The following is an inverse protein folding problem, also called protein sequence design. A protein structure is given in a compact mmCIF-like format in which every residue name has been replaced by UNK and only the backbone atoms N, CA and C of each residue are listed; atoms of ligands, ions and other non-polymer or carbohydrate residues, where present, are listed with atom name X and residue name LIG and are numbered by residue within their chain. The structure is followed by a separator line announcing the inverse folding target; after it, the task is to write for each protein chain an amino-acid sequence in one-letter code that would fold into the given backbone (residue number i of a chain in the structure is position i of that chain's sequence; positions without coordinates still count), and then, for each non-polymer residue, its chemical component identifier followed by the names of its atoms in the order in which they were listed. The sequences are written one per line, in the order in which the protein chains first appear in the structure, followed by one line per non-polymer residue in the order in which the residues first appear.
data_IF_108608102485
#
_entry.id   IF_108608102485
#
_cell.length_a   1.000
_cell.length_b   1.000
_cell.length_c   1.000
_cell.angle_alpha   90.00
_cell.angle_beta   90.00
_cell.angle_gamma   90.00
#
_symmetry.space_group_name_H-M   'P 1'
#
loop_
_entity.id
_entity.type
_entity.pdbx_description
1 polymer ?
#
# COMPACT_ATOMS: atom_id res chain seq x y z
N UNK A 1 -6.70 42.03 -18.76
CA UNK A 1 -5.63 41.15 -18.04
C UNK A 1 -4.21 41.58 -17.18
N UNK A 2 -4.51 42.23 -15.89
CA UNK A 2 -2.72 42.60 -16.09
C UNK A 2 -1.93 41.62 -15.43
N UNK A 3 -0.82 41.72 -15.62
CA UNK A 3 -0.03 40.71 -15.42
C UNK A 3 0.84 40.31 -13.96
N UNK A 4 0.66 39.79 -13.46
CA UNK A 4 0.75 39.62 -11.83
C UNK A 4 3.11 39.94 -11.91
N UNK A 5 2.88 41.09 -10.90
CA UNK A 5 4.42 41.11 -10.77
C UNK A 5 5.13 40.03 -10.04
N UNK A 6 6.11 40.35 -10.13
CA UNK A 6 7.52 39.28 -9.72
C UNK A 6 7.59 38.95 -8.20
N UNK A 7 7.02 40.35 -7.51
CA UNK A 7 6.87 40.43 -6.23
C UNK A 7 5.78 39.75 -5.99
N UNK A 8 4.38 39.83 -6.76
CA UNK A 8 3.22 39.42 -5.91
C UNK A 8 3.04 38.06 -6.19
N UNK A 9 3.86 37.02 -7.86
CA UNK A 9 3.86 35.89 -7.94
C UNK A 9 4.81 35.07 -6.73
N UNK A 10 5.61 35.62 -6.12
CA UNK A 10 6.56 35.01 -5.22
C UNK A 10 6.03 35.28 -3.88
N UNK A 11 5.17 35.82 -3.47
CA UNK A 11 4.15 36.34 -2.20
C UNK A 11 3.30 34.74 -2.28
N UNK A 12 2.74 34.63 -3.35
CA UNK A 12 2.04 33.60 -3.64
C UNK A 12 2.15 31.98 -4.12
N UNK A 13 4.02 32.00 -4.06
CA UNK A 13 4.70 31.10 -4.08
C UNK A 13 4.98 30.37 -2.09
N UNK A 14 5.26 31.86 -1.50
CA UNK A 14 5.65 32.27 -0.56
C UNK A 14 4.40 31.50 0.88
N UNK A 15 3.13 32.24 -0.01
CA UNK A 15 1.51 31.75 0.87
C UNK A 15 1.18 29.92 0.89
N UNK A 16 1.28 29.63 -0.52
CA UNK A 16 1.24 28.05 -0.81
C UNK A 16 1.96 27.15 0.16
N UNK A 17 3.46 27.59 0.37
CA UNK A 17 4.13 27.06 1.00
C UNK A 17 4.25 27.02 2.66
N UNK A 18 3.66 28.16 2.92
CA UNK A 18 3.33 28.15 4.14
C UNK A 18 2.13 27.65 4.88
N UNK A 19 1.08 27.83 3.72
CA UNK A 19 -0.22 26.91 3.82
C UNK A 19 -0.02 25.26 3.98
N UNK A 20 0.47 25.11 2.91
CA UNK A 20 1.33 23.51 2.87
C UNK A 20 2.07 23.00 4.53
N UNK A 21 3.24 23.84 4.73
CA UNK A 21 3.81 23.63 6.30
C UNK A 21 2.75 23.80 7.50
N UNK A 22 2.00 24.90 7.34
CA UNK A 22 1.03 24.97 8.23
C UNK A 22 -0.41 24.08 8.62
N UNK A 23 -0.77 23.78 7.69
CA UNK A 23 -1.95 22.88 7.64
C UNK A 23 -1.75 21.97 8.62
N UNK A 24 -1.18 21.16 8.70
CA UNK A 24 -0.78 19.97 9.74
C UNK A 24 -0.48 20.52 11.34
N UNK A 25 0.20 20.92 11.75
CA UNK A 25 0.37 22.16 13.01
C UNK A 25 -1.05 22.83 13.17
N UNK A 26 -1.64 23.57 12.19
CA UNK A 26 -2.99 24.08 12.44
C UNK A 26 -4.29 22.88 12.59
N UNK A 27 -4.15 21.72 12.16
CA UNK A 27 -5.10 20.52 12.21
C UNK A 27 -5.02 19.81 13.94
N UNK A 28 -3.21 19.69 14.26
CA UNK A 28 -2.96 19.60 15.47
C UNK A 28 -3.45 20.39 16.43
N UNK A 29 -3.47 21.45 16.08
CA UNK A 29 -4.32 23.16 17.53
C UNK A 29 -5.35 22.72 17.61
N UNK A 30 -6.70 22.75 16.15
CA UNK A 30 -7.31 22.61 16.39
C UNK A 30 -7.58 21.17 17.21
N UNK A 31 -7.08 19.69 16.87
CA UNK A 31 -7.40 18.64 17.98
C UNK A 31 -7.06 18.45 18.83
N UNK A 32 -5.92 19.16 19.73
CA UNK A 32 -5.47 19.70 21.00
C UNK A 32 -6.51 20.66 21.87
N UNK A 33 -7.12 21.41 21.16
CA UNK A 33 -7.81 22.58 21.87
C UNK A 33 -8.96 22.17 21.52
N UNK A 34 -9.68 21.22 21.11
CA UNK A 34 -10.79 20.91 20.58
C UNK A 34 -11.60 21.96 19.83
N UNK A 35 -11.32 22.80 19.13
CA UNK A 35 -11.85 23.95 19.12
C UNK A 35 -13.33 23.79 18.30
N UNK A 36 -13.85 22.75 17.61
CA UNK A 36 -15.02 22.38 17.42
C UNK A 36 -16.46 22.52 18.71
N UNK A 37 -15.47 22.16 19.79
CA UNK A 37 -16.56 22.16 20.96
C UNK A 37 -16.91 23.99 21.05
N UNK A 38 -16.48 24.83 21.28
CA UNK A 38 -17.02 25.88 20.97
C UNK A 38 -17.78 26.67 19.73
N UNK A 39 -17.97 26.18 18.78
CA UNK A 39 -18.62 25.73 17.81
C UNK A 39 -19.97 25.56 17.82
N UNK A 40 -20.38 24.92 18.61
CA UNK A 40 -21.25 23.88 19.07
C UNK A 40 -21.74 22.39 18.09
N UNK A 41 -20.40 22.01 17.74
CA UNK A 41 -20.19 20.72 17.54
C UNK A 41 -19.69 19.46 18.66
N UNK A 42 -20.65 18.27 18.69
CA UNK A 42 -20.38 17.11 19.31
C UNK A 42 -19.26 16.73 18.93
N UNK A 43 -19.04 16.70 18.01
CA UNK A 43 -17.47 15.45 17.68
C UNK A 43 -16.62 16.40 16.76
N UNK A 44 -15.29 15.82 16.72
CA UNK A 44 -14.50 16.30 15.66
C UNK A 44 -15.06 16.09 14.41
N UNK A 45 -15.69 14.62 14.30
CA UNK A 45 -15.98 14.25 12.90
C UNK A 45 -17.23 14.81 12.56
N UNK A 46 -18.18 15.13 13.11
CA UNK A 46 -18.85 16.33 12.88
C UNK A 46 -18.45 17.68 12.26
N UNK A 47 -17.80 18.32 12.71
CA UNK A 47 -17.11 19.40 12.62
C UNK A 47 -16.44 19.49 11.41
N UNK A 48 -15.73 18.39 10.86
CA UNK A 48 -14.64 18.30 9.70
C UNK A 48 -15.69 18.09 8.60
N UNK A 49 -17.11 17.51 8.72
CA UNK A 49 -17.58 17.22 7.91
C UNK A 49 -18.37 18.53 6.92
N UNK A 50 -18.57 18.88 8.45
CA UNK A 50 -19.17 20.76 7.43
C UNK A 50 -18.39 21.24 6.95
N UNK A 51 -17.33 21.46 7.69
CA UNK A 51 -16.19 22.61 7.28
C UNK A 51 -15.10 21.86 6.13
N UNK A 52 -15.16 21.14 6.27
CA UNK A 52 -13.79 20.14 5.34
C UNK A 52 -14.34 19.29 4.42
N UNK A 53 -15.58 19.60 3.97
CA UNK A 53 -16.83 18.90 2.80
C UNK A 53 -15.64 18.98 1.82
N UNK A 54 -15.55 17.71 0.95
CA UNK A 54 -15.10 18.10 -0.24
C UNK A 54 -12.84 18.54 -0.24
N UNK A 55 -12.81 19.03 0.59
CA UNK A 55 -10.93 18.51 0.80
C UNK A 55 -10.39 17.49 0.73
N UNK A 56 -9.28 17.17 -0.03
CA UNK A 56 -8.49 16.35 -0.66
C UNK A 56 -7.46 16.26 0.86
N UNK A 57 -7.36 15.46 1.96
CA UNK A 57 -6.43 15.20 2.72
C UNK A 57 -4.86 14.58 1.98
N UNK A 58 -3.75 15.92 1.90
CA UNK A 58 -2.30 15.53 2.00
C UNK A 58 -2.13 13.80 2.58
N UNK A 59 -1.11 13.31 2.22
CA UNK A 59 -0.81 11.94 2.87
C UNK A 59 -0.30 12.03 4.40
N UNK A 60 0.68 13.44 4.73
CA UNK A 60 1.14 13.46 5.76
C UNK A 60 0.02 13.79 7.04
N UNK A 61 -1.16 14.58 6.60
CA UNK A 61 -2.06 14.90 7.61
C UNK A 61 -3.33 13.95 7.92
N UNK A 62 -3.36 12.62 7.29
CA UNK A 62 -4.41 11.79 7.18
C UNK A 62 -4.54 10.82 8.18
N UNK A 63 -3.25 10.80 8.69
CA UNK A 63 -2.90 9.88 9.81
C UNK A 63 -3.39 10.65 11.10
N UNK A 64 -3.54 11.98 11.36
CA UNK A 64 -3.60 12.69 12.99
C UNK A 64 -5.48 12.95 12.64
N UNK A 65 -6.07 12.91 11.34
CA UNK A 65 -7.05 13.13 11.17
C UNK A 65 -8.27 11.82 11.41
N UNK A 66 -7.90 11.20 11.12
CA UNK A 66 -8.60 9.04 11.08
C UNK A 66 -8.03 8.76 12.26
N UNK A 67 -7.03 9.19 13.10
CA UNK A 67 -6.74 8.71 14.16
C UNK A 67 -7.74 9.34 15.18
N UNK A 68 -7.97 11.04 14.93
CA UNK A 68 -9.07 11.67 15.86
C UNK A 68 -10.57 10.83 15.86
N UNK A 69 -10.98 10.95 14.52
CA UNK A 69 -12.20 10.39 14.73
C UNK A 69 -12.78 8.65 14.95
N UNK A 70 -11.24 8.02 14.77
CA UNK A 70 -11.03 6.45 15.50
C UNK A 70 -11.15 6.64 16.66
N UNK A 71 -10.73 7.75 17.45
CA UNK A 71 -10.76 7.70 18.98
C UNK A 71 -12.07 8.26 19.54
N UNK A 72 -12.83 9.24 18.48
CA UNK A 72 -14.53 9.18 18.72
C UNK A 72 -15.38 8.13 18.53
N UNK A 73 -14.54 6.89 17.99
CA UNK A 73 -15.59 5.60 18.04
C UNK A 73 -16.55 5.51 16.40
N UNK A 74 -15.26 6.22 15.05
CA UNK A 74 -16.20 6.80 14.30
C UNK A 74 -16.11 5.15 13.51
N UNK A 75 -17.29 4.97 12.63
CA UNK A 75 -16.62 3.73 11.68
C UNK A 75 -16.26 3.64 10.55
N UNK A 76 -15.28 2.65 10.33
CA UNK A 76 -14.33 2.91 8.98
C UNK A 76 -14.76 3.33 7.54
N UNK A 77 -15.73 3.13 7.48
CA UNK A 77 -16.72 3.30 5.97
C UNK A 77 -17.56 4.90 6.27
N UNK A 78 -18.05 5.22 7.27
CA UNK A 78 -17.70 7.16 7.62
C UNK A 78 -16.75 7.72 7.64
N UNK A 79 -15.63 7.22 8.06
CA UNK A 79 -14.25 8.01 8.33
C UNK A 79 -14.06 8.29 6.52
N UNK A 80 -14.22 7.13 6.07
CA UNK A 80 -14.04 6.73 4.57
C UNK A 80 -14.74 7.82 3.49
N UNK A 81 -15.70 7.88 3.84
CA UNK A 81 -16.75 8.62 3.28
C UNK A 81 -16.36 10.30 3.29
N UNK A 82 -16.52 10.38 4.78
CA UNK A 82 -16.27 11.71 5.38
C UNK A 82 -14.86 12.50 4.50
N UNK A 83 -13.75 11.87 4.62
CA UNK A 83 -12.34 12.40 4.59
C UNK A 83 -11.89 12.52 2.58
N UNK A 84 -12.56 11.31 2.37
CA UNK A 84 -12.69 10.81 0.52
C UNK A 84 -11.22 9.92 0.25
N UNK A 85 -10.58 9.45 1.82
CA UNK A 85 -9.59 8.50 1.98
C UNK A 85 -10.08 7.32 1.88
N UNK A 86 -9.14 6.22 0.86
CA UNK A 86 -9.91 4.68 0.56
C UNK A 86 -10.19 3.88 1.83
N UNK A 87 -10.94 2.85 1.73
CA UNK A 87 -11.18 2.49 2.72
C UNK A 87 -10.17 1.45 3.60
N UNK A 88 -9.39 0.81 2.66
CA UNK A 88 -8.05 0.11 2.68
C UNK A 88 -6.84 1.11 3.11
N UNK A 89 -6.94 2.33 2.96
CA UNK A 89 -6.11 2.95 4.00
C UNK A 89 -6.28 3.80 5.44
N UNK A 90 -8.12 3.19 5.51
CA UNK A 90 -8.15 4.01 6.87
C UNK A 90 -8.59 2.09 7.86
N UNK A 91 -8.60 1.23 7.27
CA UNK A 91 -8.15 -0.06 7.74
C UNK A 91 -6.84 0.29 7.97
N UNK A 92 -6.00 -0.22 7.52
CA UNK A 92 -4.32 0.29 7.67
C UNK A 92 -3.92 1.37 8.77
N UNK A 93 -4.68 2.41 8.57
CA UNK A 93 -4.47 3.24 9.64
C UNK A 93 -5.14 2.70 10.89
N UNK A 94 -6.17 2.00 10.85
CA UNK A 94 -7.00 1.71 12.24
C UNK A 94 -6.06 0.81 13.09
N UNK A 95 -5.53 -0.08 12.24
CA UNK A 95 -4.58 -0.86 12.57
C UNK A 95 -3.30 -0.73 13.19
N UNK A 96 -2.61 0.40 12.47
CA UNK A 96 -1.69 1.33 13.01
C UNK A 96 -1.77 1.80 14.52
N UNK A 97 -2.57 2.69 14.52
CA UNK A 97 -3.28 3.22 15.82
C UNK A 97 -3.56 1.98 17.19
N UNK A 98 -4.16 0.87 16.84
CA UNK A 98 -3.90 -0.26 17.24
C UNK A 98 -2.92 -1.03 17.74
N UNK A 99 -1.57 -1.09 17.01
CA UNK A 99 -0.30 -0.86 17.67
C UNK A 99 0.63 -0.07 18.07
N UNK A 100 0.08 1.14 18.27
CA UNK A 100 0.57 1.99 19.19
C UNK A 100 1.36 2.62 18.08
N UNK A 101 1.16 2.94 17.01
CA UNK A 101 2.23 3.72 15.86
C UNK A 101 1.46 5.07 16.04
N UNK A 102 2.41 6.35 16.47
CA UNK A 102 1.49 7.58 16.57
C UNK A 102 1.65 7.78 15.24
N UNK A 103 0.42 9.08 15.20
CA UNK A 103 0.15 9.58 13.63
C UNK A 103 1.37 10.34 12.70
N UNK A 104 2.42 10.73 13.39
CA UNK A 104 3.27 11.14 12.55
C UNK A 104 4.52 10.20 12.15
N UNK A 105 4.34 9.07 12.52
CA UNK A 105 4.93 7.70 12.35
C UNK A 105 3.91 6.88 10.97
N UNK A 106 2.50 7.76 11.21
CA UNK A 106 1.90 6.06 10.22
C UNK A 106 1.90 6.42 8.85
N UNK A 107 2.77 7.72 8.48
CA UNK A 107 2.76 8.34 6.93
C UNK A 107 4.15 7.53 6.67
N UNK A 108 5.13 6.82 7.17
CA UNK A 108 6.07 6.01 6.69
C UNK A 108 6.08 4.40 7.24
N UNK A 109 4.87 4.35 6.68
CA UNK A 109 5.12 2.89 5.40
C UNK A 109 5.69 2.61 4.87
N UNK A 110 7.01 1.74 4.81
CA UNK A 110 8.03 1.52 4.01
C UNK A 110 7.08 1.38 2.56
N UNK A 111 8.10 2.55 1.56
CA UNK A 111 7.89 2.19 0.08
C UNK A 111 7.99 0.50 -0.22
N UNK A 112 6.99 -0.34 -0.14
CA UNK A 112 6.58 -1.11 -1.13
C UNK A 112 6.94 -1.13 -2.14
N UNK A 113 8.72 -0.82 -2.78
CA UNK A 113 9.15 -1.63 -4.18
C UNK A 113 8.35 -2.45 -4.12
N UNK A 114 7.55 -2.94 -4.85
CA UNK A 114 6.99 -4.46 -5.50
C UNK A 114 8.46 -4.91 -5.80
N UNK A 115 8.92 -5.78 -5.13
CA UNK A 115 9.96 -6.79 -5.62
C UNK A 115 9.57 -7.05 -7.32
N UNK A 116 10.56 -6.39 -8.36
CA UNK A 116 10.31 -6.70 -9.76
C UNK A 116 10.10 -8.39 -9.62
N UNK A 117 9.10 -8.73 -10.15
CA UNK A 117 8.36 -10.30 -10.52
C UNK A 117 10.24 -10.66 -11.01
N UNK A 118 10.35 -11.40 -10.26
CA UNK A 118 11.66 -12.06 -10.54
C UNK A 118 11.30 -12.68 -11.31
N UNK A 119 12.31 -12.48 -12.79
CA UNK A 119 12.19 -13.32 -13.62
C UNK A 119 12.18 -15.07 -13.60
N UNK A 120 11.62 -16.08 -14.22
CA UNK A 120 11.80 -17.69 -14.03
C UNK A 120 12.88 -18.10 -13.98
N UNK A 121 13.45 -19.00 -12.66
CA UNK A 121 14.62 -19.26 -12.93
C UNK A 121 15.09 -19.75 -13.38
N UNK A 122 15.99 -20.31 -14.42
CA UNK A 122 16.32 -21.06 -15.31
C UNK A 122 17.14 -22.41 -14.89
N UNK A 123 17.01 -23.54 -15.32
CA UNK A 123 17.73 -24.66 -15.25
C UNK A 123 18.08 -25.13 -16.52
N UNK A 124 19.52 -25.21 -16.27
CA UNK A 124 20.00 -25.97 -17.04
C UNK A 124 20.83 -26.97 -16.44
N UNK A 125 20.37 -28.03 -17.52
CA UNK A 125 21.11 -29.72 -17.76
C UNK A 125 21.42 -29.82 -18.50
N UNK A 126 22.79 -30.65 -18.50
CA UNK A 126 23.70 -30.97 -19.75
C UNK A 126 23.36 -32.43 -19.81
N UNK A 127 22.74 -33.58 -20.63
CA UNK A 127 22.81 -34.71 -21.35
C UNK A 127 24.06 -34.85 -21.90
N UNK A 128 24.73 -36.38 -21.67
CA UNK A 128 25.63 -37.02 -22.69
C UNK A 128 25.02 -37.20 -23.98
N UNK A 129 25.95 -37.35 -25.09
CA UNK A 129 25.24 -37.50 -26.60
C UNK A 129 24.23 -38.63 -26.55
N UNK A 130 24.52 -39.70 -26.02
CA UNK A 130 23.98 -41.23 -25.85
C UNK A 130 22.56 -41.31 -25.04
N UNK A 131 23.20 -40.10 -23.61
CA UNK A 131 21.12 -40.05 -23.01
C UNK A 131 20.28 -39.15 -23.37
N UNK A 132 21.02 -37.94 -24.88
CA UNK A 132 20.19 -37.11 -25.81
C UNK A 132 19.03 -37.84 -26.68
N UNK A 133 20.00 -38.94 -27.30
CA UNK A 133 19.61 -39.92 -28.12
C UNK A 133 18.67 -40.98 -27.88
N UNK A 134 18.89 -41.18 -26.79
CA UNK A 134 17.62 -42.17 -25.98
C UNK A 134 16.70 -41.66 -25.69
N UNK A 135 16.80 -40.37 -25.47
CA UNK A 135 15.29 -39.20 -24.89
C UNK A 135 14.43 -39.18 -25.92
N UNK A 136 15.12 -38.71 -27.14
CA UNK A 136 14.71 -38.42 -28.20
C UNK A 136 13.93 -39.47 -29.24
N UNK A 137 14.68 -40.43 -29.09
CA UNK A 137 14.40 -41.95 -29.99
C UNK A 137 12.73 -42.21 -29.08
N UNK A 138 12.77 -41.79 -27.66
CA UNK A 138 11.69 -42.44 -26.43
C UNK A 138 10.30 -41.41 -26.75
N UNK A 139 11.17 -40.42 -27.37
CA UNK A 139 9.78 -39.23 -27.19
C UNK A 139 9.57 -39.43 -28.83
N UNK A 140 9.84 -39.49 -29.88
CA UNK A 140 9.79 -40.23 -31.41
C UNK A 140 8.91 -41.58 -31.04
N UNK A 141 9.21 -42.14 -30.42
CA UNK A 141 8.33 -43.65 -30.24
C UNK A 141 6.83 -43.28 -29.70
N UNK A 142 6.79 -42.47 -29.11
CA UNK A 142 5.07 -42.06 -28.26
C UNK A 142 5.01 -40.54 -29.18
N UNK A 143 5.19 -40.24 -29.80
CA UNK A 143 4.86 -38.96 -30.64
C UNK A 143 4.88 -37.94 -29.37
N UNK A 144 5.69 -37.43 -29.09
CA UNK A 144 6.03 -36.62 -28.40
C UNK A 144 7.03 -35.75 -28.47
N UNK A 145 6.83 -34.41 -27.79
CA UNK A 145 7.95 -33.34 -27.58
C UNK A 145 8.85 -33.58 -26.69
N UNK A 146 10.02 -33.62 -27.29
CA UNK A 146 10.82 -33.55 -25.81
C UNK A 146 10.62 -32.35 -25.00
N UNK A 147 11.12 -31.37 -25.40
CA UNK A 147 10.93 -30.31 -24.18
C UNK A 147 9.71 -30.28 -23.57
N UNK A 148 8.47 -30.84 -23.88
CA UNK A 148 7.16 -30.31 -23.08
C UNK A 148 7.15 -31.81 -22.37
N UNK A 149 7.98 -32.91 -22.40
CA UNK A 149 8.00 -33.62 -21.90
C UNK A 149 9.47 -33.75 -20.73
N UNK A 150 10.37 -33.56 -21.21
CA UNK A 150 11.34 -32.91 -19.65
C UNK A 150 11.00 -31.85 -18.85
N UNK A 151 10.17 -31.05 -19.19
CA UNK A 151 9.49 -30.03 -18.63
C UNK A 151 8.65 -30.60 -17.52
N UNK A 152 7.63 -31.75 -17.77
CA UNK A 152 6.76 -32.59 -17.18
C UNK A 152 7.46 -33.43 -16.17
N UNK A 153 8.39 -33.61 -16.47
CA UNK A 153 9.12 -34.86 -15.57
C UNK A 153 9.96 -34.17 -14.70
N UNK A 154 10.50 -33.35 -14.92
CA UNK A 154 11.01 -32.04 -13.80
C UNK A 154 10.23 -31.57 -12.63
N UNK A 155 8.81 -31.01 -13.42
CA UNK A 155 7.65 -30.50 -12.42
C UNK A 155 7.22 -31.86 -11.75
N UNK A 156 6.96 -32.92 -12.38
CA UNK A 156 6.26 -34.03 -11.70
C UNK A 156 7.53 -34.96 -10.23
N UNK A 157 8.58 -34.59 -10.57
CA UNK A 157 9.62 -34.66 -9.42
C UNK A 157 9.88 -33.82 -8.68
N UNK A 158 9.71 -32.61 -8.75
CA UNK A 158 9.24 -31.67 -7.51
C UNK A 158 7.97 -31.74 -6.84
N UNK A 159 7.29 -31.93 -7.62
CA UNK A 159 5.87 -32.13 -6.83
C UNK A 159 6.13 -33.67 -5.60
N UNK A 160 6.68 -34.49 -6.52
CA UNK A 160 6.82 -35.77 -5.22
C UNK A 160 7.79 -35.48 -4.31
N UNK A 161 9.09 -34.80 -4.42
CA UNK A 161 9.81 -34.05 -3.43
C UNK A 161 9.36 -33.39 -2.38
N UNK A 162 8.26 -32.34 -2.64
CA UNK A 162 7.65 -31.50 -2.09
C UNK A 162 6.83 -32.39 -1.15
N UNK A 163 6.18 -33.36 -1.85
CA UNK A 163 5.10 -34.28 -1.00
C UNK A 163 5.96 -34.79 0.35
N UNK A 164 6.86 -35.44 -0.08
CA UNK A 164 8.22 -36.10 1.08
C UNK A 164 8.52 -35.05 1.88
N UNK A 165 9.15 -34.27 1.99
CA UNK A 165 9.31 -33.21 2.79
C UNK A 165 8.15 -32.74 3.74
N UNK A 166 7.10 -32.46 3.41
CA UNK A 166 5.77 -32.75 4.24
C UNK A 166 5.87 -33.55 4.88
N UNK A 167 5.88 -34.72 4.61
CA UNK A 167 5.78 -36.47 5.21
C UNK A 167 6.26 -36.28 6.84
N UNK A 168 7.83 -35.59 6.23
CA UNK A 168 8.85 -35.74 7.09
C UNK A 168 8.37 -34.97 8.51
N UNK A 169 7.72 -33.50 8.46
CA UNK A 169 7.11 -32.80 8.89
C UNK A 169 6.33 -33.28 9.87
N UNK A 170 5.28 -33.73 9.94
CA UNK A 170 4.52 -34.24 10.93
C UNK A 170 4.81 -35.50 11.51
#
# INVERSE_FOLDING_TARGET
MSKLTKKASAALWDELRDGFLNIEKTIIKIIEAKAWEPLGYATFAEAWADRMDGVRLAGEVRAHVVYAMLAEGEAVEAISARTGIGTGSVKDLRRQRSNGVPPEAATLVRQHTRGHQRPPYRLIVEFSPDEREQFAEACKRFDLDMTTEATEAIRAHFARLAQLTDKKAS
#
